data_IF_746719177346
#
_entry.id   IF_746719177346
#
_cell.length_a   1.000
_cell.length_b   1.000
_cell.length_c   1.000
_cell.angle_alpha   90.00
_cell.angle_beta   90.00
_cell.angle_gamma   90.00
#
_symmetry.space_group_name_H-M   'P 1'
#
loop_
_entity.id
_entity.type
_entity.pdbx_description
1 polymer ?
#
# COMPACT_ATOMS: atom_id res chain seq x y z
N UNK A 1 28.45 32.14 -63.16
CA UNK A 1 27.72 33.02 -62.95
C UNK A 1 26.10 32.59 -62.90
N UNK A 2 25.50 32.72 -61.92
CA UNK A 2 24.02 32.93 -61.79
C UNK A 2 23.46 31.36 -61.68
N UNK A 3 23.11 30.67 -60.72
CA UNK A 3 21.96 30.92 -59.73
C UNK A 3 21.29 29.98 -59.01
N UNK A 4 21.27 30.24 -57.70
CA UNK A 4 20.43 29.11 -56.37
C UNK A 4 18.63 29.01 -57.43
N UNK A 5 18.31 27.57 -56.82
CA UNK A 5 16.99 27.66 -56.14
C UNK A 5 16.65 26.05 -55.36
N UNK A 6 16.39 26.30 -54.55
CA UNK A 6 16.04 24.79 -54.04
C UNK A 6 14.66 24.05 -54.48
N UNK A 7 14.32 22.89 -53.70
CA UNK A 7 13.29 22.08 -53.52
C UNK A 7 13.48 20.89 -53.02
N UNK A 8 12.97 21.15 -51.81
CA UNK A 8 13.09 19.87 -50.67
C UNK A 8 11.67 18.80 -51.07
N UNK A 9 11.55 17.80 -51.66
CA UNK A 9 9.97 16.90 -51.75
C UNK A 9 10.77 15.38 -50.61
N UNK A 10 11.02 14.96 -49.49
CA UNK A 10 10.43 13.97 -48.50
C UNK A 10 9.28 13.81 -49.28
N UNK A 11 9.11 12.44 -49.17
CA UNK A 11 7.82 11.88 -49.09
C UNK A 11 7.50 10.13 -48.88
N UNK A 12 8.07 9.75 -47.29
CA UNK A 12 7.25 9.27 -46.55
C UNK A 12 7.02 7.52 -47.44
N UNK A 13 7.57 6.97 -46.21
CA UNK A 13 7.22 5.49 -45.88
C UNK A 13 7.39 5.31 -44.55
N UNK A 14 6.29 5.91 -43.60
CA UNK A 14 6.65 5.95 -42.20
C UNK A 14 6.01 4.64 -41.89
N UNK A 15 6.72 3.33 -41.83
CA UNK A 15 5.81 1.87 -40.97
C UNK A 15 5.94 2.29 -39.44
N UNK A 16 4.68 2.93 -38.92
CA UNK A 16 4.59 2.76 -37.68
C UNK A 16 4.70 1.58 -37.12
N UNK A 17 5.26 1.22 -36.40
CA UNK A 17 5.43 -0.28 -35.49
C UNK A 17 5.01 0.89 -33.93
N UNK A 18 3.90 0.83 -34.31
CA UNK A 18 3.21 0.63 -32.35
C UNK A 18 3.65 -0.27 -31.40
N UNK A 19 4.67 -0.68 -31.45
CA UNK A 19 5.18 -1.71 -30.26
C UNK A 19 4.74 -0.37 -28.88
N UNK A 20 3.73 -0.71 -28.11
CA UNK A 20 3.66 0.17 -26.87
C UNK A 20 4.32 -0.69 -26.09
N UNK A 21 5.71 0.01 -26.35
CA UNK A 21 6.61 -0.44 -24.50
C UNK A 21 6.91 0.66 -23.69
N UNK A 22 5.76 0.67 -22.98
CA UNK A 22 6.46 1.93 -21.98
C UNK A 22 8.00 2.26 -21.56
N UNK A 23 7.90 3.41 -21.78
CA UNK A 23 9.35 4.24 -21.76
C UNK A 23 9.56 3.90 -19.57
N UNK A 24 10.19 3.60 -19.43
CA UNK A 24 11.10 3.71 -18.16
C UNK A 24 11.42 5.30 -18.59
N UNK A 25 11.11 6.01 -18.22
CA UNK A 25 11.57 7.53 -17.86
C UNK A 25 11.79 7.85 -16.44
N UNK A 26 13.00 6.50 -16.53
CA UNK A 26 14.07 7.46 -16.16
C UNK A 26 15.28 6.49 -14.99
N UNK A 27 16.41 6.15 -16.54
CA UNK A 27 17.78 5.79 -15.88
C UNK A 27 18.17 7.04 -15.66
N UNK A 28 18.05 7.69 -14.45
CA UNK A 28 18.72 9.01 -13.62
C UNK A 28 20.02 8.13 -13.43
N UNK A 29 21.14 8.36 -14.24
CA UNK A 29 22.79 7.77 -13.60
C UNK A 29 23.10 8.89 -12.55
N UNK A 30 23.16 8.73 -11.34
CA UNK A 30 23.88 9.07 -10.32
C UNK A 30 25.29 9.79 -10.78
N UNK A 31 25.36 11.46 -10.80
CA UNK A 31 26.23 12.03 -10.90
C UNK A 31 26.37 12.71 -9.71
N UNK A 32 27.33 11.96 -8.86
CA UNK A 32 28.26 12.19 -7.40
C UNK A 32 28.73 11.07 -7.21
N UNK A 33 29.73 10.69 -6.71
CA UNK A 33 30.43 9.61 -5.73
C UNK A 33 29.81 9.86 -4.62
N UNK A 34 28.87 9.32 -4.61
CA UNK A 34 27.78 9.05 -2.89
C UNK A 34 28.86 8.05 -2.08
N UNK A 35 29.33 8.91 -0.88
CA UNK A 35 29.43 8.21 0.24
C UNK A 35 28.47 7.19 0.90
N UNK A 36 28.83 5.93 0.26
CA UNK A 36 27.62 5.32 0.67
C UNK A 36 28.14 4.41 2.53
N UNK A 37 29.11 4.99 2.99
CA UNK A 37 29.63 4.30 4.39
C UNK A 37 29.01 5.07 5.53
N UNK A 38 28.72 5.99 4.95
CA UNK A 38 27.82 6.98 6.39
C UNK A 38 26.30 6.46 6.63
N UNK A 39 25.94 5.45 5.92
CA UNK A 39 23.91 4.66 5.70
C UNK A 39 24.18 3.80 6.87
N UNK A 40 23.60 3.19 7.62
CA UNK A 40 23.44 1.77 7.96
C UNK A 40 22.93 0.91 7.39
N UNK A 41 21.97 1.26 6.15
CA UNK A 41 21.44 0.24 5.17
C UNK A 41 21.27 1.22 3.87
N UNK A 42 21.25 0.74 2.96
CA UNK A 42 21.07 0.80 1.24
C UNK A 42 20.24 0.24 0.97
N UNK A 43 19.20 0.47 0.01
CA UNK A 43 18.40 -0.58 -0.72
C UNK A 43 17.34 0.79 -1.66
N UNK A 44 17.05 -0.15 -2.91
CA UNK A 44 16.41 0.31 -4.16
C UNK A 44 15.10 0.43 -3.61
N UNK A 45 14.26 1.92 -3.82
CA UNK A 45 13.24 1.38 -3.45
C UNK A 45 12.44 1.46 -4.80
N UNK A 46 11.33 0.76 -5.29
CA UNK A 46 10.45 1.38 -6.66
C UNK A 46 9.04 2.40 -6.02
N UNK A 47 8.91 3.56 -6.58
CA UNK A 47 7.97 4.34 -6.07
C UNK A 47 7.37 5.01 -7.53
N UNK A 48 5.77 4.91 -7.07
CA UNK A 48 4.77 5.34 -7.94
C UNK A 48 4.16 7.00 -7.37
N UNK A 49 4.05 7.69 -8.48
CA UNK A 49 3.50 9.41 -8.27
C UNK A 49 3.07 9.68 -9.24
N UNK A 50 1.74 10.38 -9.09
CA UNK A 50 1.56 10.77 -10.17
C UNK A 50 1.68 10.36 -11.46
N UNK A 51 1.02 9.09 -11.67
CA UNK A 51 1.58 8.25 -12.59
C UNK A 51 2.76 7.93 -12.74
N UNK A 52 3.89 8.37 -12.42
CA UNK A 52 5.47 8.15 -12.88
C UNK A 52 5.71 7.19 -11.67
N UNK A 53 6.51 6.39 -12.66
CA UNK A 53 7.30 5.12 -11.87
C UNK A 53 8.81 5.65 -11.46
N UNK A 54 8.99 6.03 -10.33
CA UNK A 54 10.51 5.88 -9.98
C UNK A 54 11.06 4.24 -9.62
N UNK A 55 12.34 4.53 -9.59
CA UNK A 55 13.55 4.09 -9.27
C UNK A 55 14.85 4.15 -8.52
N UNK A 56 14.33 4.43 -6.74
CA UNK A 56 15.27 5.23 -5.89
C UNK A 56 16.21 4.46 -5.09
N UNK A 57 17.47 4.98 -5.73
CA UNK A 57 18.08 4.61 -4.09
C UNK A 57 18.47 5.32 -3.02
N UNK A 58 17.97 4.70 -1.97
CA UNK A 58 17.56 4.97 -0.69
C UNK A 58 18.94 4.58 0.57
N UNK A 59 19.05 5.41 1.52
CA UNK A 59 19.87 5.37 2.74
C UNK A 59 18.89 5.57 3.61
N UNK A 60 19.70 4.65 5.07
CA UNK A 60 19.18 5.24 6.51
C UNK A 60 20.31 5.85 7.23
N UNK A 61 20.14 6.76 7.42
CA UNK A 61 20.60 7.77 8.46
C UNK A 61 20.53 8.03 9.50
N UNK A 62 21.03 7.62 10.33
CA UNK A 62 20.18 8.33 11.67
C UNK A 62 18.99 8.07 12.31
N UNK A 63 18.15 6.88 11.52
CA UNK A 63 16.92 6.14 11.74
C UNK A 63 16.27 6.89 10.76
N UNK A 64 16.46 7.56 9.95
CA UNK A 64 15.51 8.43 8.76
C UNK A 64 15.95 8.24 7.40
N UNK A 65 14.81 8.17 6.94
CA UNK A 65 15.21 8.04 5.04
C UNK A 65 15.78 8.79 4.36
N UNK A 66 16.41 8.62 3.56
CA UNK A 66 16.98 9.91 2.78
C UNK A 66 17.27 9.15 1.27
N UNK A 67 16.71 10.15 -0.01
CA UNK A 67 16.50 9.89 -1.10
C UNK A 67 17.74 10.13 -1.57
N UNK A 68 18.75 9.24 -2.09
CA UNK A 68 20.16 9.48 -3.21
C UNK A 68 19.66 10.33 -3.96
N UNK A 69 18.66 9.76 -5.09
CA UNK A 69 18.48 10.95 -6.01
C UNK A 69 17.83 12.31 -5.62
N UNK A 70 18.71 12.70 -6.03
CA UNK A 70 18.60 14.26 -5.92
C UNK A 70 17.07 14.70 -6.41
N UNK A 71 16.72 14.11 -7.73
CA UNK A 71 15.66 14.62 -8.53
C UNK A 71 14.48 14.02 -7.80
N UNK A 72 14.26 12.98 -6.86
CA UNK A 72 13.28 12.21 -6.55
C UNK A 72 13.49 13.01 -5.15
N UNK A 73 14.10 13.28 -4.38
CA UNK A 73 14.35 13.85 -3.40
C UNK A 73 14.10 15.17 -3.03
N UNK A 74 14.00 16.03 -3.81
CA UNK A 74 13.39 17.53 -4.37
C UNK A 74 12.01 17.27 -4.46
N UNK A 75 11.78 16.33 -5.45
CA UNK A 75 10.09 16.52 -5.31
C UNK A 75 9.16 15.54 -4.35
N UNK A 76 10.38 14.61 -3.46
CA UNK A 76 9.42 14.46 -2.04
C UNK A 76 9.41 15.19 -1.20
N UNK A 77 10.80 15.93 -0.64
CA UNK A 77 10.96 17.25 0.00
C UNK A 77 9.87 18.21 0.09
N UNK A 78 9.66 19.04 -1.15
CA UNK A 78 8.89 19.71 -1.29
C UNK A 78 7.55 19.82 -1.81
N UNK A 79 7.17 18.43 -2.15
CA UNK A 79 5.82 17.79 -2.48
C UNK A 79 4.71 17.11 -1.95
N UNK A 80 5.53 15.84 -2.02
CA UNK A 80 4.92 14.54 -1.72
C UNK A 80 4.81 14.85 0.24
N UNK A 81 6.13 15.21 0.67
CA UNK A 81 6.06 14.82 2.17
C UNK A 81 4.96 16.13 2.89
N UNK A 82 4.73 17.11 2.67
CA UNK A 82 4.03 18.20 3.09
C UNK A 82 3.00 18.34 2.93
N UNK A 83 2.31 16.82 1.75
CA UNK A 83 0.79 16.61 1.82
C UNK A 83 0.55 15.86 3.27
N UNK A 84 -0.79 16.76 3.69
CA UNK A 84 -1.46 16.56 4.97
C UNK A 84 -2.65 15.52 4.93
N UNK A 85 -2.93 15.05 3.42
CA UNK A 85 -3.72 14.35 3.16
C UNK A 85 -3.33 13.36 2.22
N UNK A 86 -1.54 12.98 2.42
CA UNK A 86 -1.18 11.97 1.91
C UNK A 86 -1.60 10.36 2.20
N UNK A 87 -2.06 9.50 0.98
CA UNK A 87 -2.01 8.35 1.58
C UNK A 87 -1.42 7.57 -0.07
N UNK A 88 -0.87 6.30 1.31
CA UNK A 88 0.28 5.17 0.88
C UNK A 88 -0.94 3.84 0.21
N UNK A 89 -0.25 3.49 -0.73
CA UNK A 89 -0.15 1.83 -0.79
C UNK A 89 1.12 1.01 -0.85
N UNK A 90 1.37 0.40 0.21
CA UNK A 90 2.36 -0.38 0.41
C UNK A 90 1.85 -1.58 -0.09
N UNK A 91 2.97 -2.34 -1.55
CA UNK A 91 2.91 -3.35 -1.82
C UNK A 91 4.05 -4.04 -1.97
N UNK A 92 4.03 -5.48 -1.50
CA UNK A 92 4.88 -6.31 -1.57
C UNK A 92 4.56 -7.24 -2.12
N UNK A 93 5.92 -7.49 -2.87
CA UNK A 93 5.93 -8.57 -3.87
C UNK A 93 6.60 -9.67 -3.57
N UNK A 94 6.38 -10.89 -4.36
CA UNK A 94 7.02 -11.84 -3.75
C UNK A 94 8.42 -12.07 -4.41
N UNK A 95 8.49 -11.31 -5.44
CA UNK A 95 10.07 -11.30 -5.83
C UNK A 95 10.88 -9.80 -5.32
N UNK A 96 10.90 -9.40 -4.29
CA UNK A 96 11.39 -8.51 -3.54
C UNK A 96 11.61 -6.96 -4.17
N UNK A 97 10.42 -6.57 -5.19
CA UNK A 97 10.47 -4.97 -5.77
C UNK A 97 8.86 -4.64 -5.25
N UNK A 98 9.33 -4.80 -3.73
CA UNK A 98 8.27 -3.82 -2.95
C UNK A 98 8.23 -2.66 -3.54
N UNK A 99 6.85 -2.08 -4.04
CA UNK A 99 6.54 -0.66 -4.13
C UNK A 99 5.85 0.30 -3.65
N UNK A 100 5.89 0.98 -3.25
CA UNK A 100 5.41 2.09 -2.54
C UNK A 100 4.46 3.29 -3.74
N UNK A 101 2.96 3.17 -3.56
CA UNK A 101 2.66 4.23 -4.34
C UNK A 101 2.10 5.12 -3.26
N UNK A 102 2.33 6.64 -3.83
CA UNK A 102 1.84 8.11 -3.34
C UNK A 102 0.36 8.23 -3.81
N UNK A 103 -0.76 9.08 -3.19
CA UNK A 103 -1.57 9.65 -4.13
C UNK A 103 -1.41 11.01 -2.86
N UNK A 104 -2.49 11.91 -3.72
CA UNK A 104 -2.76 13.03 -2.75
C UNK A 104 -3.33 12.98 -2.48
N UNK A 105 -4.40 11.89 -2.09
CA UNK A 105 -5.81 11.55 -1.36
C UNK A 105 -5.96 10.38 -1.18
N UNK A 106 -6.81 9.60 0.15
CA UNK A 106 -7.51 8.59 0.35
C UNK A 106 -8.35 8.47 -1.25
N UNK A 107 -9.13 9.16 -1.66
CA UNK A 107 -9.82 9.15 -2.71
C UNK A 107 -9.09 8.52 -3.81
N UNK A 108 -8.28 9.58 -4.39
CA UNK A 108 -7.47 9.35 -5.63
C UNK A 108 -6.74 7.67 -5.35
N UNK A 109 -6.74 6.95 -4.32
CA UNK A 109 -6.06 6.62 -4.56
C UNK A 109 -6.89 4.86 -4.34
N UNK A 110 -8.10 5.52 -3.83
CA UNK A 110 -9.41 4.45 -3.72
C UNK A 110 -9.54 4.31 -5.15
N UNK A 111 -9.97 5.53 -5.97
CA UNK A 111 -10.49 5.38 -7.53
C UNK A 111 -9.33 4.71 -8.14
N UNK A 112 -8.07 4.62 -8.21
CA UNK A 112 -6.97 4.34 -9.10
C UNK A 112 -7.03 2.97 -8.59
N UNK A 113 -7.43 2.26 -7.79
CA UNK A 113 -7.39 0.60 -7.46
C UNK A 113 -9.06 0.19 -7.39
N UNK A 114 -9.57 1.30 -7.60
CA UNK A 114 -11.44 0.60 -8.14
C UNK A 114 -11.44 0.12 -6.87
N UNK A 115 -11.27 0.24 -5.44
CA UNK A 115 -11.31 -0.03 -4.34
C UNK A 115 -12.44 0.22 -3.32
N UNK A 116 -13.40 -1.06 -3.33
CA UNK A 116 -14.76 -0.92 -2.61
C UNK A 116 -14.55 -1.71 -1.37
N UNK A 117 -15.55 -1.07 0.04
CA UNK A 117 -15.22 -1.87 0.91
C UNK A 117 -16.62 -2.83 0.84
N UNK A 118 -15.95 -3.93 0.99
CA UNK A 118 -16.82 -5.03 0.93
C UNK A 118 -17.56 -5.18 2.35
N UNK A 119 -17.91 -4.68 3.68
CA UNK A 119 -18.58 -4.47 4.57
C UNK A 119 -18.87 -3.23 5.01
N UNK A 120 -20.08 -2.87 5.51
CA UNK A 120 -20.29 -1.22 6.09
C UNK A 120 -20.38 -1.25 7.25
N UNK A 121 -20.64 -2.63 8.11
CA UNK A 121 -20.79 -2.38 9.61
C UNK A 121 -19.13 -2.99 10.32
N UNK A 122 -19.16 -1.93 11.10
CA UNK A 122 -18.27 -1.57 12.22
C UNK A 122 -18.65 -2.54 13.33
N UNK A 123 -17.84 -2.98 14.03
CA UNK A 123 -17.86 -3.12 15.52
C UNK A 123 -16.35 -1.66 15.49
N UNK A 124 -17.25 -0.68 16.59
CA UNK A 124 -16.46 0.06 17.15
C UNK A 124 -15.67 -0.73 18.76
N UNK A 125 -14.71 -1.40 18.46
CA UNK A 125 -14.07 -2.50 19.70
C UNK A 125 -13.38 -1.17 20.83
N UNK A 126 -14.08 -0.55 21.64
CA UNK A 126 -13.38 0.02 23.29
C UNK A 126 -13.73 -1.19 23.97
N UNK A 127 -14.67 -2.18 23.74
CA UNK A 127 -15.06 -3.35 24.63
C UNK A 127 -14.82 -4.43 23.89
N UNK A 128 -13.99 -5.61 24.43
CA UNK A 128 -13.84 -6.97 23.56
C UNK A 128 -14.83 -7.38 23.32
N UNK A 129 -15.17 -7.81 22.09
CA UNK A 129 -16.24 -8.93 21.88
C UNK A 129 -15.01 -9.82 21.54
N UNK A 130 -15.43 -10.85 21.22
CA UNK A 130 -14.55 -12.27 20.82
C UNK A 130 -14.97 -12.23 19.14
N UNK A 131 -14.14 -12.45 18.64
CA UNK A 131 -14.82 -12.61 16.94
C UNK A 131 -15.59 -14.06 17.15
N UNK A 132 -16.86 -13.99 16.78
CA UNK A 132 -17.21 -15.59 16.73
C UNK A 132 -17.30 -15.82 14.94
N UNK A 133 -16.42 -16.76 14.86
CA UNK A 133 -16.65 -17.44 13.57
C UNK A 133 -15.00 -17.48 12.87
N UNK A 134 -15.04 -17.85 11.71
CA UNK A 134 -13.63 -17.76 10.97
C UNK A 134 -13.06 -17.01 10.83
N UNK A 135 -11.62 -16.60 11.38
CA UNK A 135 -10.94 -15.14 10.93
C UNK A 135 -10.79 -15.52 9.61
N UNK A 136 -10.85 -14.56 9.10
CA UNK A 136 -10.76 -14.05 7.76
C UNK A 136 -9.61 -12.88 7.19
N UNK A 137 -8.95 -12.84 8.01
CA UNK A 137 -7.91 -11.52 8.13
C UNK A 137 -7.50 -11.23 9.66
N UNK A 138 -5.86 -11.23 9.96
CA UNK A 138 -5.30 -10.50 10.83
C UNK A 138 -4.25 -9.73 10.46
N UNK A 139 -3.97 -8.68 11.16
CA UNK A 139 -3.20 -7.46 11.07
C UNK A 139 -2.11 -7.39 12.59
N UNK A 140 -0.98 -7.75 12.38
CA UNK A 140 -0.27 -7.13 13.67
C UNK A 140 0.47 -6.35 13.53
N UNK A 141 0.13 -5.04 14.42
CA UNK A 141 0.95 -4.13 14.24
C UNK A 141 2.24 -4.09 15.73
N UNK A 142 3.51 -3.67 15.30
CA UNK A 142 4.45 -3.78 16.61
C UNK A 142 5.14 -2.68 16.39
N UNK A 143 5.45 -2.48 17.79
CA UNK A 143 6.31 -1.06 18.03
C UNK A 143 7.40 -1.12 17.96
N UNK A 144 8.42 -1.42 17.54
CA UNK A 144 9.55 -1.57 17.02
C UNK A 144 9.78 -2.74 15.79
N UNK A 145 10.38 -2.00 15.00
CA UNK A 145 11.39 -2.69 13.94
C UNK A 145 11.69 -4.07 13.56
N UNK A 146 11.77 -5.21 12.24
CA UNK A 146 11.79 -6.43 12.52
C UNK A 146 10.88 -6.68 13.28
N UNK A 147 9.54 -6.55 13.64
CA UNK A 147 8.70 -7.14 14.08
C UNK A 147 9.03 -7.98 15.67
N UNK A 148 9.27 -7.00 16.35
CA UNK A 148 9.78 -6.79 17.87
C UNK A 148 8.95 -6.05 18.08
N UNK A 149 9.54 -6.27 20.01
CA UNK A 149 9.20 -6.14 21.28
C UNK A 149 7.31 -5.66 21.47
N UNK A 150 6.61 -5.21 22.16
CA UNK A 150 5.16 -5.13 22.09
C UNK A 150 4.37 -4.82 20.86
N UNK A 151 2.78 -6.02 20.82
CA UNK A 151 2.58 -5.71 19.64
C UNK A 151 0.51 -5.51 19.57
N UNK A 152 -0.14 -5.35 18.67
CA UNK A 152 -1.42 -5.65 19.25
C UNK A 152 -1.30 -6.39 17.65
N UNK A 153 -3.24 -7.54 17.93
CA UNK A 153 -3.07 -8.40 17.12
C UNK A 153 -4.37 -7.80 16.77
N UNK A 154 -4.98 -7.86 15.66
CA UNK A 154 -6.54 -7.50 15.00
C UNK A 154 -6.52 -8.43 13.70
N UNK A 155 -7.75 -9.04 14.48
CA UNK A 155 -8.39 -10.42 13.44
C UNK A 155 -9.88 -9.56 13.26
N UNK A 156 -9.77 -9.89 12.05
CA UNK A 156 -11.62 -9.64 11.24
C UNK A 156 -12.46 -11.18 10.69
N UNK A 157 -13.39 -11.02 10.86
CA UNK A 157 -14.15 -11.89 9.90
C UNK A 157 -14.66 -12.13 8.39
N UNK A 158 -14.95 -12.73 8.17
CA UNK A 158 -16.33 -11.84 6.82
C UNK A 158 -17.45 -11.10 7.12
N UNK A 159 -18.08 -10.93 8.43
CA UNK A 159 -19.48 -9.97 8.75
C UNK A 159 -18.81 -8.98 9.51
N UNK A 160 -17.92 -9.08 10.18
CA UNK A 160 -17.59 -7.62 11.33
C UNK A 160 -15.93 -7.00 10.37
N UNK A 161 -15.36 -5.91 10.66
CA UNK A 161 -14.36 -5.32 10.26
C UNK A 161 -14.18 -4.48 11.91
N UNK A 162 -12.51 -4.28 12.08
CA UNK A 162 -12.38 -3.81 13.09
C UNK A 162 -12.02 -1.91 12.68
N UNK A 163 -12.82 -0.65 13.66
CA UNK A 163 -12.45 -0.04 13.51
C UNK A 163 -11.85 0.44 14.89
N UNK A 164 -10.40 1.03 15.11
CA UNK A 164 -10.46 1.59 16.58
C UNK A 164 -9.80 3.00 15.90
N UNK A 165 -10.67 4.20 17.03
CA UNK A 165 -10.22 5.56 16.72
C UNK A 165 -8.92 6.24 17.46
N UNK A 166 -8.52 5.31 18.28
CA UNK A 166 -7.39 5.65 19.43
C UNK A 166 -6.71 4.40 19.70
N UNK A 167 -5.65 4.14 19.54
CA UNK A 167 -4.63 2.60 19.80
C UNK A 167 -3.95 2.97 21.00
N UNK A 168 -4.04 4.30 21.80
CA UNK A 168 -3.59 4.14 22.92
C UNK A 168 -4.88 3.69 23.78
N UNK A 169 -5.88 4.33 23.78
CA UNK A 169 -7.12 3.85 24.45
C UNK A 169 -7.19 1.99 24.77
N UNK A 170 -7.12 1.85 23.22
CA UNK A 170 -7.25 0.41 22.94
C UNK A 170 -6.82 -0.77 23.83
N UNK A 171 -5.05 -0.57 23.32
CA UNK A 171 -4.49 -1.52 24.17
C UNK A 171 -3.16 -0.99 24.99
N UNK A 172 -3.46 0.68 25.02
CA UNK A 172 -2.18 1.55 25.60
C UNK A 172 -1.07 1.35 24.90
N UNK A 173 -1.06 0.62 23.09
CA UNK A 173 0.24 1.00 22.35
C UNK A 173 -0.01 2.56 21.96
N UNK A 174 1.51 2.77 22.33
CA UNK A 174 1.31 4.16 22.18
C UNK A 174 1.97 4.84 21.10
N UNK A 175 0.55 4.66 20.26
CA UNK A 175 1.05 5.69 19.02
C UNK A 175 2.28 5.62 17.94
N UNK A 176 3.22 4.48 18.50
CA UNK A 176 4.25 4.36 18.00
C UNK A 176 4.32 2.75 17.39
N UNK A 177 4.32 2.92 16.09
CA UNK A 177 4.29 1.49 14.91
C UNK A 177 5.40 1.34 13.96
N UNK A 178 6.46 0.40 13.93
CA UNK A 178 7.64 0.53 13.21
C UNK A 178 7.62 -0.55 12.34
N UNK A 179 6.82 -1.35 12.58
CA UNK A 179 6.29 -2.72 11.22
C UNK A 179 4.51 -2.88 11.44
N UNK A 180 4.58 -3.96 10.56
CA UNK A 180 3.49 -4.74 10.21
C UNK A 180 3.48 -5.48 9.28
N UNK A 181 2.29 -6.68 9.83
CA UNK A 181 1.92 -7.55 8.93
C UNK A 181 0.68 -7.84 8.92
N UNK A 182 0.10 -8.67 7.59
CA UNK A 182 -1.30 -8.53 7.13
C UNK A 182 -1.54 -9.81 6.42
N UNK A 183 -2.38 -10.48 7.17
CA UNK A 183 -2.95 -11.20 6.32
C UNK A 183 -4.26 -11.83 5.62
N UNK A 184 -4.33 -12.51 4.53
CA UNK A 184 -5.53 -12.63 3.95
C UNK A 184 -6.02 -14.06 4.15
N UNK A 185 -6.98 -14.54 4.57
CA UNK A 185 -7.37 -16.09 4.84
C UNK A 185 -8.53 -16.72 3.89
N UNK A 186 -9.19 -15.41 2.99
CA UNK A 186 -10.25 -15.81 2.26
C UNK A 186 -9.51 -16.30 1.29
N UNK A 187 -10.40 -17.71 1.28
CA UNK A 187 -10.58 -18.66 -0.13
C UNK A 187 -10.49 -18.17 -1.56
N UNK A 188 -10.06 -17.81 -2.69
CA UNK A 188 -10.07 -18.09 -3.78
C UNK A 188 -11.64 -18.39 -4.50
N UNK A 189 -11.70 -19.56 -4.20
CA UNK A 189 -12.94 -20.65 -4.39
C UNK A 189 -14.42 -20.16 -3.85
N UNK A 190 -13.60 -19.61 -2.17
CA UNK A 190 -15.08 -19.03 -1.15
C UNK A 190 -15.58 -18.36 -1.94
N UNK A 191 -16.81 -18.31 -1.23
CA UNK A 191 -18.40 -17.22 -1.74
C UNK A 191 -18.70 -16.42 -0.57
N UNK A 192 -18.18 -15.25 -0.43
CA UNK A 192 -18.49 -14.65 0.72
C UNK A 192 -19.61 -13.38 0.08
N UNK A 193 -21.15 -13.22 1.08
CA UNK A 193 -21.69 -12.09 1.13
C UNK A 193 -21.29 -11.10 1.75
N UNK A 194 -21.47 -9.84 1.82
CA UNK A 194 -21.54 -8.96 2.40
C UNK A 194 -22.10 -8.83 3.60
N UNK A 195 -22.09 -8.34 4.38
CA UNK A 195 -22.89 -8.47 5.75
C UNK A 195 -23.06 -6.46 6.06
N UNK A 196 -24.66 -6.55 5.94
CA UNK A 196 -25.13 -4.97 6.35
C UNK A 196 -26.20 -5.53 7.34
N UNK A 197 -26.22 -4.42 7.75
CA UNK A 197 -27.07 -4.41 9.21
C UNK A 197 -28.64 -4.10 8.77
N UNK A 198 -28.84 -3.42 7.52
CA UNK A 198 -30.05 -3.23 6.68
C UNK A 198 -30.36 -3.43 5.71
N UNK A 199 -30.55 -4.41 5.17
CA UNK A 199 -30.28 -5.37 4.53
C UNK A 199 -31.67 -5.33 3.50
N UNK A 200 -32.65 -4.68 4.19
CA UNK A 200 -34.04 -4.56 3.66
C UNK A 200 -34.48 -3.27 3.08
N UNK A 201 -33.01 -2.46 3.40
CA UNK A 201 -33.24 -0.94 2.73
C UNK A 201 -32.19 -1.00 1.07
N UNK A 202 -31.95 -2.19 0.84
CA UNK A 202 -31.15 -2.30 -0.86
C UNK A 202 -32.22 -2.62 -1.78
N UNK A 203 -32.29 -2.08 -2.94
CA UNK A 203 -33.34 -2.33 -3.87
C UNK A 203 -32.80 -3.48 -4.93
N UNK A 204 -31.85 -4.14 -4.39
CA UNK A 204 -30.90 -5.22 -4.72
C UNK A 204 -30.63 -5.96 -3.50
N UNK A 205 -30.75 -7.40 -3.50
CA UNK A 205 -29.95 -8.39 -2.80
C UNK A 205 -28.41 -8.39 -2.94
N UNK A 206 -27.95 -8.45 -2.48
CA UNK A 206 -26.22 -8.47 -2.38
C UNK A 206 -25.80 -9.91 -2.36
N UNK A 207 -25.04 -9.64 -3.82
CA UNK A 207 -24.66 -10.66 -4.50
C UNK A 207 -23.65 -11.75 -4.38
N UNK A 208 -23.37 -12.95 -4.06
CA UNK A 208 -21.70 -13.29 -3.57
C UNK A 208 -20.82 -12.85 -4.31
N UNK A 209 -19.54 -12.52 -3.32
CA UNK A 209 -18.18 -12.59 -4.06
C UNK A 209 -17.56 -13.63 -3.90
N UNK A 210 -16.33 -14.20 -4.81
CA UNK A 210 -15.11 -14.90 -4.98
C UNK A 210 -14.25 -14.43 -3.84
N UNK A 211 -14.13 -14.50 -3.39
CA UNK A 211 -12.39 -14.60 -2.28
C UNK A 211 -11.52 -14.29 -3.31
N UNK A 212 -11.65 -14.33 -4.47
CA UNK A 212 -10.36 -14.01 -5.54
C UNK A 212 -10.47 -12.61 -5.36
N UNK A 213 -11.21 -12.35 -5.70
CA UNK A 213 -11.92 -10.78 -5.77
C UNK A 213 -11.59 -9.33 -4.15
N UNK A 214 -11.12 -10.63 -3.63
CA UNK A 214 -11.31 -9.67 -1.86
C UNK A 214 -10.13 -9.75 -1.59
N UNK A 215 -9.95 -8.65 -0.88
CA UNK A 215 -8.59 -8.86 0.26
C UNK A 215 -8.55 -8.27 1.64
N UNK A 216 -7.49 -8.56 2.23
CA UNK A 216 -7.66 -7.70 3.78
C UNK A 216 -7.02 -6.75 3.84
N UNK A 217 -7.53 -5.00 4.17
CA UNK A 217 -6.55 -4.33 3.87
C UNK A 217 -6.89 -3.24 4.95
N UNK A 218 -5.58 -3.59 5.83
CA UNK A 218 -4.96 -2.46 7.31
C UNK A 218 -4.97 -0.94 6.66
N UNK A 219 -5.75 -0.19 7.04
CA UNK A 219 -5.76 1.30 7.17
C UNK A 219 -5.43 1.66 8.07
N UNK A 220 -4.47 2.57 8.11
CA UNK A 220 -3.67 2.95 9.20
C UNK A 220 -3.52 4.67 9.03
N UNK A 221 -3.61 5.57 10.03
CA UNK A 221 -3.84 6.68 10.02
C UNK A 221 -2.90 7.12 11.28
N UNK A 222 -2.38 8.20 10.91
CA UNK A 222 -1.36 9.11 11.19
C UNK A 222 -1.45 9.57 12.79
N UNK A 223 -2.96 10.16 12.55
CA UNK A 223 -3.77 10.87 13.88
C UNK A 223 -4.71 9.83 14.22
N UNK A 224 -5.61 9.98 15.47
CA UNK A 224 -6.45 9.64 16.13
C UNK A 224 -7.60 10.04 15.59
N UNK A 225 -9.09 9.41 15.34
CA UNK A 225 -10.37 10.00 14.86
C UNK A 225 -10.20 9.63 12.93
N UNK A 226 -9.18 8.88 12.62
CA UNK A 226 -8.93 8.57 11.32
C UNK A 226 -8.35 9.68 10.19
N UNK A 227 -7.59 10.20 11.29
CA UNK A 227 -7.06 11.70 10.54
C UNK A 227 -6.00 11.83 9.85
N UNK A 228 -5.41 12.91 9.39
CA UNK A 228 -3.39 13.04 8.56
C UNK A 228 -3.39 12.29 8.04
N UNK A 229 -2.01 11.84 7.41
CA UNK A 229 -1.75 10.41 6.32
C UNK A 229 -2.21 9.42 6.81
N UNK A 230 -2.61 8.69 5.57
CA UNK A 230 -3.07 7.15 5.66
C UNK A 230 -2.29 6.07 4.58
N UNK A 231 -2.11 5.41 5.22
CA UNK A 231 -1.36 3.79 5.16
C UNK A 231 -2.27 3.02 4.80
N UNK A 232 -2.53 2.17 3.51
CA UNK A 232 -3.20 0.99 3.09
C UNK A 232 -1.58 -0.35 2.89
N UNK A 233 -2.59 -1.23 3.86
CA UNK A 233 -1.00 -2.34 3.94
C UNK A 233 -2.22 -3.46 3.50
N UNK A 234 -2.27 -3.73 2.14
CA UNK A 234 -3.28 -4.81 0.94
C UNK A 234 -2.24 -6.15 0.98
N UNK A 235 -3.15 -7.39 1.73
CA UNK A 235 -2.78 -8.31 1.95
C UNK A 235 -3.29 -9.40 0.60
N UNK A 236 -2.74 -10.44 0.17
CA UNK A 236 -2.58 -11.25 -0.88
C UNK A 236 -3.03 -12.39 -0.77
N UNK A 237 -4.11 -13.43 -1.34
CA UNK A 237 -4.32 -14.66 -0.81
C UNK A 237 -2.69 -15.78 -0.90
N UNK A 238 -2.25 -16.19 0.26
CA UNK A 238 -1.41 -17.52 0.23
C UNK A 238 -2.15 -18.38 1.11
N UNK A 239 -1.56 -19.47 0.20
CA UNK A 239 -1.86 -20.90 0.80
C UNK A 239 -0.97 -21.33 1.63
N UNK A 240 0.04 -21.00 2.07
CA UNK A 240 1.11 -21.16 2.96
C UNK A 240 0.62 -19.98 4.21
N UNK A 241 -0.17 -19.24 4.11
CA UNK A 241 -0.83 -18.23 5.30
C UNK A 241 -0.96 -19.12 6.47
N UNK A 242 -0.40 -18.77 7.51
CA UNK A 242 -0.92 -19.38 8.75
C UNK A 242 -0.78 -18.57 10.15
N UNK A 243 -1.86 -18.55 10.60
CA UNK A 243 -2.50 -18.09 11.22
C UNK A 243 -1.07 -18.12 13.24
N UNK A 244 -0.65 -18.95 12.81
CA UNK A 244 0.46 -18.89 14.27
C UNK A 244 1.38 -18.57 13.80
N UNK A 245 1.42 -18.31 12.30
CA UNK A 245 3.19 -18.30 12.12
C UNK A 245 3.22 -16.80 10.91
N UNK A 246 3.52 -15.87 12.16
CA UNK A 246 3.28 -14.65 11.59
C UNK A 246 4.06 -14.12 10.58
N UNK A 247 5.41 -15.04 10.30
CA UNK A 247 6.61 -14.98 9.25
C UNK A 247 5.48 -14.93 7.51
N UNK A 248 4.49 -15.84 7.56
CA UNK A 248 3.83 -16.58 6.75
C UNK A 248 2.79 -15.14 6.16
N UNK A 249 2.52 -14.35 6.64
CA UNK A 249 1.74 -12.97 5.92
C UNK A 249 2.54 -12.84 4.76
N UNK A 250 1.29 -12.31 4.16
CA UNK A 250 1.61 -12.14 2.60
C UNK A 250 2.05 -10.42 2.27
N UNK A 251 1.58 -9.55 3.04
CA UNK A 251 2.34 -8.22 3.43
C UNK A 251 2.52 -8.22 4.68
N UNK A 252 4.31 -7.71 4.53
CA UNK A 252 5.28 -7.67 5.52
C UNK A 252 6.05 -6.12 5.32
N UNK A 253 5.91 -5.24 6.29
CA UNK A 253 6.70 -4.13 6.14
C UNK A 253 7.70 -4.20 7.65
N UNK A 254 8.86 -4.76 7.48
CA UNK A 254 9.78 -4.87 8.44
C UNK A 254 10.20 -3.82 9.40
N UNK A 255 9.82 -2.53 8.50
CA UNK A 255 9.97 -0.75 8.91
C UNK A 255 9.30 0.30 8.16
N UNK A 256 8.47 0.83 8.22
CA UNK A 256 7.74 1.75 8.33
C UNK A 256 8.62 3.00 7.18
N UNK A 257 9.40 3.27 8.07
CA UNK A 257 10.51 4.21 7.76
C UNK A 257 11.06 4.18 6.16
N UNK A 258 11.20 2.42 5.59
CA UNK A 258 11.93 2.68 4.72
C UNK A 258 11.44 2.98 3.32
N UNK A 259 9.71 3.55 3.69
CA UNK A 259 9.09 3.95 2.31
C UNK A 259 8.52 5.47 2.84
N UNK A 260 9.06 6.27 4.17
CA UNK A 260 8.62 7.17 4.07
C UNK A 260 7.20 7.71 5.33
N UNK A 261 7.03 6.15 5.87
CA UNK A 261 6.05 6.64 6.74
C UNK A 261 6.78 6.37 8.47
N UNK A 262 6.71 7.48 9.07
CA UNK A 262 7.30 8.01 10.08
C UNK A 262 7.01 6.36 11.51
N UNK A 263 7.16 6.40 12.73
CA UNK A 263 6.87 5.72 13.57
C UNK A 263 5.30 6.13 13.95
N UNK A 264 4.62 6.49 13.38
CA UNK A 264 3.31 7.35 13.67
C UNK A 264 1.78 6.48 13.22
N UNK A 265 1.11 5.71 14.33
CA UNK A 265 -0.06 5.46 13.66
C UNK A 265 -0.91 5.50 15.46
N UNK A 266 -1.80 6.25 14.93
CA UNK A 266 -2.96 6.61 16.07
C UNK A 266 -4.49 6.09 16.02
N UNK A 267 -4.95 5.74 14.66
CA UNK A 267 -5.55 5.19 14.86
C UNK A 267 -6.32 4.17 13.11
N UNK A 268 -6.72 2.85 13.43
CA UNK A 268 -7.00 2.24 11.91
C UNK A 268 -8.21 1.63 12.14
N UNK A 269 -8.35 1.22 10.78
CA UNK A 269 -9.57 0.14 10.47
C UNK A 269 -8.74 -0.89 9.23
N UNK A 270 -9.72 -2.16 9.99
CA UNK A 270 -9.00 -3.64 9.50
C UNK A 270 -10.12 -3.74 8.66
N UNK A 271 -10.41 -4.14 7.60
CA UNK A 271 -11.32 -4.91 7.13
C UNK A 271 -11.00 -5.49 5.48
N UNK A 272 -11.99 -6.11 4.74
CA UNK A 272 -12.21 -6.66 3.48
C UNK A 272 -12.56 -5.27 2.91
N UNK A 273 -11.82 -5.44 1.27
CA UNK A 273 -12.04 -4.87 0.38
C UNK A 273 -12.22 -5.47 -1.14
N UNK A 274 -12.35 -4.63 -1.97
CA UNK A 274 -12.25 -4.95 -3.47
C UNK A 274 -11.14 -4.24 -3.88
N UNK A 275 -10.42 -5.07 -4.78
CA UNK A 275 -9.92 -4.71 -5.68
C UNK A 275 -9.77 -5.60 -7.25
N UNK A 276 -9.67 -4.48 -8.39
CA UNK A 276 -9.75 -5.23 -9.38
C UNK A 276 -8.80 -6.07 -9.79
N UNK A 277 -8.21 -7.23 -10.40
CA UNK A 277 -7.25 -8.18 -10.40
C UNK A 277 -6.27 -7.68 -10.64
N UNK A 278 -5.19 -8.05 -9.30
CA UNK A 278 -3.72 -8.25 -9.33
C UNK A 278 -4.11 -9.66 -9.92
N UNK A 279 -3.43 -9.90 -11.38
CA UNK A 279 -3.69 -10.75 -12.14
C UNK A 279 -2.18 -11.71 -11.28
N UNK A 280 -2.63 -12.43 -10.67
CA UNK A 280 -1.84 -13.65 -9.86
C UNK A 280 -1.05 -12.70 -8.82
N UNK A 281 -0.98 -12.36 -7.89
CA UNK A 281 -0.11 -11.81 -6.78
C UNK A 281 0.91 -10.71 -7.10
N UNK A 282 1.13 -10.50 -8.84
CA UNK A 282 1.71 -9.71 -9.18
C UNK A 282 1.02 -8.08 -9.41
N UNK A 283 0.84 -7.30 -8.62
CA UNK A 283 0.66 -6.16 -9.07
C UNK A 283 1.41 -5.72 -10.81
N UNK A 284 0.49 -5.66 -11.90
CA UNK A 284 1.45 -5.45 -12.97
C UNK A 284 1.51 -3.96 -13.09
N UNK A 285 3.48 -3.84 -13.19
CA UNK A 285 4.00 -2.58 -13.25
C UNK A 285 3.21 -2.22 -14.46
N UNK A 286 2.09 -1.16 -14.52
CA UNK A 286 1.61 -0.38 -15.37
C UNK A 286 3.20 0.67 -15.70
#
# INVERSE_FOLDING_TARGET
MKKFKILFIMSLFAVIVTACSEEYQSEVLVEESIDLSEYEETFTQNIKYNGMVYRVLCGIKNDSLEYLDKTFNDLYVNEIALNEHLAMLAVCSGDGEDTIEFYDTAAELEDAHSMEYFNTDSVNEIGSRAIEGPIVGRAILYDDKDYKDRSIVLDINKDLFIAIPNLKDYAGFNDKTSSIRVFNFLLPDGSYTPHIDKPWMLDKPLSPMKGSKLRTCLISYEDSNYGGKVLYCVADYSSEADINRPETATHQDRRLKNFGWNDKISSVVFRIVTLENIENGTIPAH
#
